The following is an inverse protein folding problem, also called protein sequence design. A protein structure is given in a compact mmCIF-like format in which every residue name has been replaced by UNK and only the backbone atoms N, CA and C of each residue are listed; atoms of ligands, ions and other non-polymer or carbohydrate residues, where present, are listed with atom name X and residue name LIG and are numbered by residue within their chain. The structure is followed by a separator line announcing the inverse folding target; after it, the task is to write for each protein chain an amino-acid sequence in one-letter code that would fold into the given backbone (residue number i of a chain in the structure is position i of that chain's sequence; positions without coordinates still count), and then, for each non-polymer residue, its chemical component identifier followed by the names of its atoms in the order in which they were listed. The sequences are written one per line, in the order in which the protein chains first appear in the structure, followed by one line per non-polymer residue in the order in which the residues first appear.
data_IF_060737531458
#
_entry.id   IF_060737531458
#
_cell.length_a   1.000
_cell.length_b   1.000
_cell.length_c   1.000
_cell.angle_alpha   90.00
_cell.angle_beta   90.00
_cell.angle_gamma   90.00
#
_symmetry.space_group_name_H-M   'P 1'
#
loop_
_entity.id
_entity.type
_entity.pdbx_description
1 polymer ?
#
# COMPACT_ATOMS: atom_id res chain seq x y z
N UNK A 1 0.09 -4.81 7.94
CA UNK A 1 -0.11 -6.13 8.42
C UNK A 1 0.51 -7.00 8.36
N UNK A 2 1.39 -7.28 9.59
CA UNK A 2 2.31 -8.78 9.39
C UNK A 2 1.26 -10.29 10.19
N UNK A 3 1.22 -10.95 9.38
CA UNK A 3 0.65 -11.83 9.47
C UNK A 3 1.62 -13.18 10.10
N UNK A 4 2.15 -13.96 10.90
CA UNK A 4 2.46 -14.76 11.19
C UNK A 4 1.65 -16.04 10.57
N UNK A 5 2.76 -16.68 9.72
CA UNK A 5 2.54 -18.00 8.83
C UNK A 5 1.64 -19.03 9.72
N UNK A 6 0.84 -19.39 8.44
CA UNK A 6 -0.61 -20.09 9.39
C UNK A 6 -0.41 -21.79 10.11
N UNK A 7 0.67 -22.12 10.01
CA UNK A 7 1.37 -23.11 10.47
C UNK A 7 1.95 -22.45 12.13
N UNK A 8 1.26 -23.48 13.08
CA UNK A 8 1.34 -23.44 14.60
C UNK A 8 2.82 -23.11 14.80
N UNK A 9 3.65 -23.95 13.21
CA UNK A 9 5.17 -24.05 13.79
C UNK A 9 6.38 -22.89 13.11
N UNK A 10 5.96 -22.24 12.48
CA UNK A 10 6.65 -21.00 11.43
C UNK A 10 6.17 -20.12 12.16
N UNK A 11 7.20 -19.22 12.28
CA UNK A 11 7.14 -18.14 12.96
C UNK A 11 7.98 -16.81 11.87
N UNK A 12 8.01 -17.06 10.93
CA UNK A 12 8.36 -16.16 9.75
C UNK A 12 6.79 -15.26 9.49
N UNK A 13 7.13 -14.00 9.35
CA UNK A 13 6.39 -12.66 8.84
C UNK A 13 6.01 -13.44 7.18
N UNK A 14 4.92 -14.07 7.04
CA UNK A 14 4.00 -14.20 4.99
C UNK A 14 4.14 -13.21 4.61
N UNK A 15 4.28 -12.53 3.84
CA UNK A 15 3.33 -11.13 3.24
C UNK A 15 3.26 -11.99 1.36
N UNK A 16 4.19 -12.66 1.05
CA UNK A 16 4.29 -13.69 -0.47
C UNK A 16 2.87 -14.79 0.26
N UNK A 17 2.09 -14.66 -1.18
CA UNK A 17 0.97 -16.15 -1.34
C UNK A 17 1.60 -17.39 -1.55
N UNK A 18 2.98 -17.40 -1.54
CA UNK A 18 3.61 -18.70 -1.56
C UNK A 18 3.97 -19.13 -0.44
N UNK A 19 3.86 -18.13 0.62
CA UNK A 19 4.56 -18.67 2.06
C UNK A 19 3.50 -18.58 2.86
N UNK A 20 1.93 -18.91 2.61
CA UNK A 20 1.17 -18.43 3.43
C UNK A 20 -0.02 -19.49 3.04
N UNK A 21 -0.60 -19.79 3.88
CA UNK A 21 -2.05 -20.71 3.87
C UNK A 21 -2.98 -19.84 3.75
N UNK A 22 -2.67 -18.37 4.62
CA UNK A 22 -4.23 -17.56 4.40
C UNK A 22 -4.91 -16.87 3.39
N UNK A 23 -5.51 -17.50 3.44
CA UNK A 23 -6.92 -17.05 2.82
C UNK A 23 -7.45 -15.95 2.38
N UNK A 24 -7.75 -14.63 2.19
CA UNK A 24 -8.31 -13.39 2.01
C UNK A 24 -9.32 -13.54 2.24
N UNK A 25 -10.07 -14.59 1.60
CA UNK A 25 -11.64 -14.60 1.57
C UNK A 25 -12.46 -15.01 2.75
N UNK A 26 -11.74 -15.56 3.30
CA UNK A 26 -12.32 -16.29 4.88
C UNK A 26 -11.62 -14.55 5.99
N UNK A 27 -11.04 -13.87 5.74
CA UNK A 27 -10.55 -12.86 6.87
C UNK A 27 -11.64 -12.28 7.76
N UNK A 28 -13.05 -12.16 6.81
CA UNK A 28 -13.76 -11.54 7.19
C UNK A 28 -15.09 -12.34 7.95
N UNK A 29 -14.70 -14.16 7.85
CA UNK A 29 -15.46 -14.80 7.97
C UNK A 29 -15.61 -15.26 9.41
N UNK A 30 -16.48 -15.46 10.39
CA UNK A 30 -16.48 -15.44 11.66
C UNK A 30 -16.14 -16.76 12.09
N UNK A 31 -15.06 -17.20 12.55
CA UNK A 31 -15.08 -18.75 13.50
C UNK A 31 -13.35 -19.21 12.68
N UNK A 32 -13.14 -18.51 11.21
CA UNK A 32 -12.03 -18.80 10.70
C UNK A 32 -10.99 -18.76 11.17
N UNK A 33 -9.52 -19.29 10.91
CA UNK A 33 -8.38 -18.75 12.03
C UNK A 33 -7.95 -17.77 10.96
N UNK A 34 -8.10 -17.27 9.82
CA UNK A 34 -8.08 -16.36 8.99
C UNK A 34 -8.61 -15.30 9.90
N UNK A 35 -9.69 -15.14 10.25
CA UNK A 35 -10.49 -13.97 10.79
C UNK A 35 -10.07 -13.73 12.13
N UNK A 36 -10.04 -14.40 12.56
CA UNK A 36 -9.09 -14.21 14.11
C UNK A 36 -7.77 -13.43 13.98
N UNK A 37 -7.06 -13.78 13.30
CA UNK A 37 -5.59 -13.46 12.89
C UNK A 37 -5.80 -11.92 12.09
N UNK A 38 -6.72 -11.94 11.49
CA UNK A 38 -6.87 -10.48 10.62
C UNK A 38 -7.46 -9.59 11.96
N UNK A 39 -8.26 -10.13 12.98
CA UNK A 39 -8.90 -8.91 13.73
C UNK A 39 -7.89 -8.56 14.74
N UNK A 40 -7.12 -9.90 15.23
CA UNK A 40 -6.05 -9.42 16.78
C UNK A 40 -5.11 -8.67 16.28
N UNK A 41 -4.12 -8.50 14.61
CA UNK A 41 -3.69 -7.89 14.10
C UNK A 41 -4.23 -6.39 14.04
N UNK A 42 -5.57 -6.49 13.31
CA UNK A 42 -5.78 -4.90 13.65
C UNK A 42 -6.47 -4.48 15.12
N UNK A 43 -6.68 -4.87 16.08
CA UNK A 43 -6.42 -4.68 17.07
C UNK A 43 -4.66 -4.21 17.77
N UNK A 44 -4.02 -4.97 17.52
CA UNK A 44 -2.31 -4.76 17.64
C UNK A 44 -1.91 -3.07 16.90
N UNK A 45 -2.20 -2.90 15.53
CA UNK A 45 -1.92 -1.75 14.45
C UNK A 45 -2.90 -0.52 15.31
N UNK A 46 -3.96 -1.07 15.59
CA UNK A 46 -5.10 -0.04 16.34
C UNK A 46 -4.31 0.87 17.48
N UNK A 47 -3.69 -0.02 18.54
CA UNK A 47 -3.50 0.22 19.69
C UNK A 47 -1.92 1.13 19.54
N UNK A 48 -0.73 0.69 18.50
CA UNK A 48 0.04 1.69 18.34
C UNK A 48 0.01 2.71 17.22
N UNK A 49 -1.11 2.64 16.27
CA UNK A 49 -1.40 4.14 16.04
C UNK A 49 -1.88 5.04 16.44
N UNK A 50 -2.65 4.73 17.96
CA UNK A 50 -2.87 5.71 19.09
C UNK A 50 -2.16 6.31 20.25
N UNK A 51 -0.51 5.36 19.46
CA UNK A 51 0.44 5.80 20.28
C UNK A 51 0.98 7.21 20.02
N UNK A 52 1.25 6.85 18.65
CA UNK A 52 1.64 7.97 17.58
C UNK A 52 0.21 9.10 17.33
N UNK A 53 -1.16 9.08 17.41
CA UNK A 53 -2.20 9.72 17.71
C UNK A 53 -1.90 10.52 19.35
N UNK A 54 -1.58 10.40 20.23
CA UNK A 54 -1.72 11.03 21.00
C UNK A 54 -0.81 11.96 21.12
N UNK A 55 0.60 11.70 20.77
CA UNK A 55 1.38 12.89 20.18
C UNK A 55 1.65 13.64 19.32
N UNK A 56 0.21 13.57 18.55
CA UNK A 56 -0.13 14.52 17.59
C UNK A 56 0.59 14.09 16.21
N UNK A 57 1.10 13.04 15.62
CA UNK A 57 1.45 12.51 15.00
C UNK A 57 0.94 11.76 14.11
N UNK A 58 0.58 12.68 13.10
CA UNK A 58 0.07 12.16 11.45
C UNK A 58 0.64 11.07 10.87
N UNK A 59 -0.06 9.65 10.42
CA UNK A 59 0.69 9.13 9.86
C UNK A 59 -0.29 8.89 8.56
N UNK A 60 0.67 8.60 7.41
CA UNK A 60 1.07 8.11 5.91
C UNK A 60 0.30 6.60 6.36
N UNK A 61 -0.78 5.98 5.72
CA UNK A 61 -1.67 4.71 5.98
C UNK A 61 -1.26 3.92 4.70
N UNK A 62 -0.64 2.91 4.04
CA UNK A 62 -0.42 2.87 3.16
C UNK A 62 -0.03 1.34 3.14
N UNK A 63 -1.33 0.53 3.44
CA UNK A 63 -2.31 -0.88 3.92
C UNK A 63 -2.01 -1.97 2.58
N UNK A 64 -1.69 -3.30 2.52
CA UNK A 64 -2.07 -3.94 1.22
C UNK A 64 -1.47 -3.06 0.18
N UNK A 65 -0.73 -2.62 0.05
CA UNK A 65 -0.05 -2.24 -1.40
C UNK A 65 -0.03 -3.64 -2.53
N UNK A 66 -0.02 -2.96 -3.85
CA UNK A 66 0.33 -3.42 -5.25
C UNK A 66 -0.78 -5.00 -5.05
N UNK A 67 -1.77 -4.91 -4.30
CA UNK A 67 -2.80 -5.81 -4.36
C UNK A 67 -3.07 -6.68 -5.72
N UNK A 68 -3.31 -5.88 -6.86
CA UNK A 68 -3.34 -6.19 -7.80
C UNK A 68 -2.26 -7.31 -8.82
N UNK A 69 -1.21 -6.98 -8.69
CA UNK A 69 -0.12 -7.35 -8.72
C UNK A 69 -0.29 -9.11 -8.31
N UNK A 70 -0.84 -9.81 -7.34
CA UNK A 70 -1.34 -10.95 -7.11
C UNK A 70 -0.13 -11.76 -6.53
N UNK A 71 1.23 -10.98 -6.01
CA UNK A 71 2.09 -11.89 -5.23
C UNK A 71 2.02 -11.77 -4.21
N UNK A 72 1.65 -10.55 -3.32
CA UNK A 72 1.28 -10.87 -1.78
C UNK A 72 -0.62 -11.41 -1.63
N UNK A 73 -0.41 -12.19 0.19
CA UNK A 73 -1.64 -12.63 0.15
C UNK A 73 -3.31 -12.10 0.20
N UNK A 74 -2.65 -10.99 0.24
CA UNK A 74 -4.35 -9.68 0.00
C UNK A 74 -4.45 -9.31 -1.34
N UNK A 75 -3.21 -9.96 -2.40
CA UNK A 75 -3.87 -10.00 -3.68
C UNK A 75 -4.62 -11.22 -4.13
N UNK A 76 -5.46 -12.10 -3.97
CA UNK A 76 -6.25 -12.99 -4.19
C UNK A 76 -7.20 -12.32 -4.90
N UNK A 77 -7.93 -11.67 -4.87
CA UNK A 77 -9.13 -11.29 -5.75
C UNK A 77 -9.47 -9.64 -4.98
N UNK A 78 -10.29 -8.52 -6.21
CA UNK A 78 -10.48 -7.62 -5.81
C UNK A 78 -11.72 -7.61 -5.03
N UNK A 79 -12.92 -8.31 -4.83
CA UNK A 79 -13.65 -8.36 -3.92
C UNK A 79 -13.16 -8.34 -2.02
N UNK A 80 -12.46 -9.69 -1.86
CA UNK A 80 -11.95 -9.79 -0.47
C UNK A 80 -10.85 -8.90 -0.51
N UNK A 81 -10.10 -8.06 -1.11
CA UNK A 81 -9.28 -6.61 -1.18
C UNK A 81 -10.18 -5.61 -0.80
N UNK A 82 -10.86 -4.84 -1.46
CA UNK A 82 -11.69 -4.51 -0.86
C UNK A 82 -12.73 -4.25 0.53
N UNK A 83 -13.09 -5.49 0.48
CA UNK A 83 -13.94 -5.95 1.98
C UNK A 83 -12.93 -6.16 3.08
N UNK A 84 -12.01 -6.26 3.05
CA UNK A 84 -10.65 -6.65 4.05
C UNK A 84 -10.29 -4.70 4.64
N UNK A 85 -10.30 -4.07 3.08
CA UNK A 85 -9.59 -2.37 3.54
C UNK A 85 -10.86 -1.50 4.03
N UNK A 86 -11.56 -1.80 3.61
CA UNK A 86 -13.29 -1.22 4.39
C UNK A 86 -13.52 -1.76 6.05
N UNK A 87 -13.48 -2.76 5.91
CA UNK A 87 -13.41 -3.29 7.46
C UNK A 87 -12.37 -2.69 7.84
N UNK A 88 -10.95 -2.97 7.66
CA UNK A 88 -10.07 -1.90 8.66
C UNK A 88 -9.78 -0.96 8.78
N UNK A 89 -10.71 -0.20 7.45
CA UNK A 89 -10.95 1.41 7.63
C UNK A 89 -12.20 1.74 9.18
N UNK A 90 -13.32 1.03 8.68
CA UNK A 90 -14.03 0.55 9.96
C UNK A 90 -13.42 0.51 11.21
N UNK A 91 -12.64 -0.58 11.34
CA UNK A 91 -12.06 -0.78 12.63
C UNK A 91 -11.79 0.65 13.29
N UNK A 92 -10.31 0.47 12.77
CA UNK A 92 -9.62 1.93 13.07
C UNK A 92 -10.76 3.21 13.58
N UNK A 93 -11.57 3.06 12.91
CA UNK A 93 -12.70 4.56 12.68
C UNK A 93 -13.45 4.27 14.06
N UNK A 94 -13.63 2.89 14.50
CA UNK A 94 -14.51 2.70 15.90
C UNK A 94 -13.60 2.65 16.86
N UNK A 95 -12.48 2.49 16.66
CA UNK A 95 -11.02 2.33 17.33
C UNK A 95 -10.88 3.80 17.84
N UNK A 96 -11.68 4.83 17.38
CA UNK A 96 -10.88 5.96 17.90
C UNK A 96 -9.60 6.59 16.94
N UNK A 97 -8.86 5.50 16.08
CA UNK A 97 -7.95 6.22 15.15
C UNK A 97 -8.28 7.18 14.23
N UNK A 98 -7.95 8.70 14.14
CA UNK A 98 -7.97 9.66 13.38
C UNK A 98 -7.40 10.54 13.01
N UNK A 99 -5.77 10.36 12.85
CA UNK A 99 -4.60 10.76 12.90
C UNK A 99 -4.21 9.80 11.02
N UNK A 100 -4.88 8.81 10.15
CA UNK A 100 -4.71 8.49 9.29
C UNK A 100 -4.97 9.09 7.92
N UNK A 101 -3.65 8.78 7.10
CA UNK A 101 -4.08 9.54 5.71
C UNK A 101 -3.64 8.06 4.97
N UNK A 102 -4.37 8.01 4.24
CA UNK A 102 -4.95 6.51 3.57
C UNK A 102 -4.44 6.51 2.10
N UNK A 103 -3.45 5.52 1.88
CA UNK A 103 -2.84 5.56 0.51
C UNK A 103 -3.50 4.49 -0.28
N UNK A 104 -3.70 4.29 -1.24
CA UNK A 104 -4.25 3.39 -1.98
C UNK A 104 -2.93 3.27 -3.10
N UNK A 105 -2.32 1.91 -3.67
CA UNK A 105 -1.26 1.95 -4.21
C UNK A 105 -2.10 1.32 -5.87
N UNK A 106 -1.94 1.69 -6.86
CA UNK A 106 -2.65 1.77 -8.12
C UNK A 106 -1.96 0.55 -8.87
N UNK A 107 -2.21 -0.25 -9.32
CA UNK A 107 -2.04 -0.61 -10.52
C UNK A 107 -2.26 -0.26 -12.09
N UNK A 108 -1.80 -0.79 -13.57
CA UNK A 108 -2.28 -0.27 -14.46
C UNK A 108 -3.36 -1.18 -14.93
N UNK A 109 -4.86 -0.85 -15.03
CA UNK A 109 -6.04 -1.23 -15.02
C UNK A 109 -6.91 -2.50 -13.91
N UNK A 110 -6.13 -1.51 -12.76
CA UNK A 110 -6.77 -2.43 -11.74
C UNK A 110 -8.08 -1.66 -10.97
N UNK A 111 -8.66 -1.02 -11.85
CA UNK A 111 -10.13 -0.44 -11.45
C UNK A 111 -11.11 -1.15 -10.12
N UNK A 112 -11.12 -2.21 -10.51
CA UNK A 112 -12.27 -2.98 -9.61
C UNK A 112 -11.51 -3.42 -8.49
N UNK A 113 -9.90 -2.79 -8.22
CA UNK A 113 -9.83 -2.95 -6.80
C UNK A 113 -9.68 -1.89 -5.89
N UNK A 114 -10.45 -0.33 -6.50
CA UNK A 114 -10.47 0.46 -5.86
C UNK A 114 -11.40 0.37 -4.78
N UNK A 115 -10.97 0.89 -3.53
CA UNK A 115 -11.80 0.81 -2.21
C UNK A 115 -12.86 1.57 -2.56
N UNK A 116 -12.96 3.07 -2.96
CA UNK A 116 -13.65 3.74 -3.16
C UNK A 116 -13.39 5.36 -2.46
N UNK A 117 -13.75 6.44 -2.90
CA UNK A 117 -13.46 7.60 -2.88
C UNK A 117 -13.46 7.76 -1.05
N UNK A 118 -14.12 7.32 -0.76
CA UNK A 118 -15.04 7.44 1.01
C UNK A 118 -13.59 6.78 1.73
N UNK A 119 -12.49 6.22 1.12
CA UNK A 119 -11.74 5.05 2.10
C UNK A 119 -10.50 5.35 1.66
N UNK A 120 -9.99 6.30 0.46
CA UNK A 120 -8.68 6.27 0.21
C UNK A 120 -8.56 8.28 0.00
N UNK A 121 -7.26 8.51 0.66
CA UNK A 121 -6.98 10.26 0.83
C UNK A 121 -5.85 10.54 -0.75
N UNK A 122 -5.26 9.22 -1.04
CA UNK A 122 -4.29 9.70 -1.68
C UNK A 122 -4.11 8.34 -2.67
N UNK A 123 -4.11 8.58 -4.04
CA UNK A 123 -3.91 7.36 -5.03
C UNK A 123 -2.39 7.22 -5.27
N UNK A 124 -1.45 6.17 -4.45
CA UNK A 124 0.13 5.94 -4.77
C UNK A 124 -0.26 5.01 -5.68
N UNK A 125 1.39 4.86 -6.64
CA UNK A 125 2.04 4.13 -7.97
C UNK A 125 3.39 3.88 -7.47
N UNK A 126 3.46 2.48 -7.95
CA UNK A 126 4.83 2.11 -7.29
C UNK A 126 5.31 1.83 -8.70
N UNK A 127 6.62 2.41 -9.07
CA UNK A 127 7.36 2.53 -10.20
C UNK A 127 8.63 2.06 -10.42
N UNK A 128 9.33 1.30 -10.99
CA UNK A 128 10.11 0.40 -11.06
C UNK A 128 10.86 0.25 -12.97
N UNK A 129 12.41 0.52 -12.80
CA UNK A 129 12.98 0.56 -14.32
C UNK A 129 12.38 1.27 -15.67
N UNK A 130 11.96 2.25 -15.13
CA UNK A 130 11.12 3.26 -15.89
C UNK A 130 11.50 4.64 -16.00
N UNK A 131 11.78 5.02 -17.47
CA UNK A 131 11.83 6.41 -18.07
C UNK A 131 10.99 7.43 -17.47
N UNK A 132 11.78 8.76 -17.10
CA UNK A 132 11.01 10.25 -16.89
C UNK A 132 9.32 10.29 -17.86
N UNK A 133 9.38 10.09 -18.52
CA UNK A 133 8.47 10.22 -20.10
C UNK A 133 7.49 9.01 -19.24
N UNK A 134 7.80 8.04 -19.74
CA UNK A 134 6.89 6.81 -19.24
C UNK A 134 5.93 6.69 -17.29
N UNK A 135 7.10 7.54 -16.60
CA UNK A 135 6.24 7.72 -15.02
C UNK A 135 5.55 8.84 -15.31
N UNK A 136 5.76 10.02 -16.12
CA UNK A 136 4.40 10.97 -16.20
C UNK A 136 3.57 10.76 -17.35
N UNK A 137 3.70 9.36 -18.14
CA UNK A 137 2.42 9.05 -18.58
C UNK A 137 1.51 8.22 -17.52
N UNK A 138 2.09 7.59 -16.79
CA UNK A 138 1.33 7.04 -15.36
C UNK A 138 0.44 7.65 -14.59
N UNK A 139 1.30 8.85 -14.39
CA UNK A 139 1.05 10.24 -13.52
C UNK A 139 -0.14 10.23 -14.22
N UNK A 140 -0.50 10.81 -15.39
CA UNK A 140 -1.61 11.57 -16.59
C UNK A 140 -2.66 10.42 -16.21
N UNK A 141 -2.42 9.15 -16.50
CA UNK A 141 -3.76 8.13 -16.47
C UNK A 141 -4.06 8.05 -15.00
N UNK A 142 -3.37 8.00 -14.02
CA UNK A 142 -3.62 7.96 -12.42
C UNK A 142 -4.69 9.20 -12.58
N UNK A 143 -4.87 10.98 -12.82
CA UNK A 143 -5.19 12.15 -12.57
C UNK A 143 -6.22 11.81 -13.33
N UNK A 144 -6.34 11.35 -14.82
CA UNK A 144 -7.47 11.15 -15.63
C UNK A 144 -8.65 10.04 -14.52
N UNK A 145 -8.02 9.27 -14.35
CA UNK A 145 -8.71 7.91 -13.39
C UNK A 145 -9.32 8.53 -12.38
N UNK A 146 -8.57 8.97 -11.55
CA UNK A 146 -9.07 9.40 -10.07
C UNK A 146 -8.33 11.19 -9.23
N UNK A 147 -8.72 11.84 -10.44
CA UNK A 147 -8.67 13.30 -10.63
C UNK A 147 -9.00 14.48 -9.69
N UNK A 148 -9.86 13.71 -8.63
CA UNK A 148 -9.97 14.90 -7.06
C UNK A 148 -9.35 14.17 -5.79
N UNK A 149 -7.97 13.23 -6.43
CA UNK A 149 -6.86 13.11 -5.25
C UNK A 149 -6.04 13.35 -5.29
N UNK A 150 -5.23 13.43 -4.61
CA UNK A 150 -3.88 13.77 -4.31
C UNK A 150 -3.22 12.19 -5.01
N UNK A 151 -2.10 12.71 -6.08
CA UNK A 151 -1.05 11.81 -6.84
C UNK A 151 0.20 11.30 -6.29
N UNK A 152 0.55 9.86 -5.86
CA UNK A 152 2.08 9.64 -5.36
C UNK A 152 2.77 8.80 -5.87
N UNK A 153 4.24 9.04 -6.22
CA UNK A 153 5.11 8.00 -6.68
C UNK A 153 5.36 6.93 -5.10
N UNK A 154 4.35 6.04 -4.72
CA UNK A 154 4.36 5.41 -3.28
C UNK A 154 5.68 4.64 -2.65
N UNK A 155 6.20 4.34 -4.13
CA UNK A 155 7.42 3.41 -4.29
C UNK A 155 8.17 3.33 -5.59
N UNK A 156 9.44 3.69 -5.33
CA UNK A 156 10.27 3.02 -6.44
C UNK A 156 11.82 3.59 -6.82
N UNK A 157 12.21 2.46 -7.79
CA UNK A 157 13.36 2.26 -8.02
C UNK A 157 13.91 2.37 -9.53
N UNK A 158 15.04 2.64 -9.67
CA UNK A 158 15.48 2.71 -10.92
C UNK A 158 14.86 3.50 -11.93
N UNK A 159 14.19 4.94 -11.93
CA UNK A 159 13.58 5.40 -12.56
C UNK A 159 14.30 6.59 -12.78
N UNK A 160 13.61 7.17 -13.69
CA UNK A 160 14.41 9.08 -14.70
C UNK A 160 14.31 9.53 -13.17
N UNK A 161 14.61 10.80 -13.25
CA UNK A 161 14.76 11.83 -12.30
C UNK A 161 13.66 12.55 -12.12
N UNK A 162 13.58 13.23 -10.15
CA UNK A 162 12.07 13.40 -10.07
C UNK A 162 11.83 14.71 -11.00
N UNK A 163 13.14 15.25 -11.32
CA UNK A 163 12.94 16.93 -11.78
C UNK A 163 12.61 16.92 -13.06
N UNK A 164 13.16 15.63 -14.05
CA UNK A 164 12.59 15.03 -15.25
C UNK A 164 11.25 14.94 -15.71
N UNK A 165 10.63 14.52 -14.40
CA UNK A 165 9.26 13.68 -14.82
C UNK A 165 8.22 15.09 -14.01
N UNK A 166 8.80 15.50 -13.14
CA UNK A 166 7.95 16.95 -12.76
C UNK A 166 8.57 17.83 -14.53
N UNK A 167 9.17 17.84 -14.88
CA UNK A 167 9.42 18.47 -16.19
C UNK A 167 8.84 17.96 -16.98
N UNK A 168 8.32 16.89 -17.19
CA UNK A 168 7.45 16.04 -17.87
C UNK A 168 5.65 15.53 -17.69
N UNK A 169 5.68 16.69 -16.81
CA UNK A 169 4.45 16.45 -16.31
C UNK A 169 4.10 16.57 -15.00
N UNK A 170 4.40 15.33 -14.75
CA UNK A 170 4.13 14.05 -13.46
C UNK A 170 4.58 15.24 -12.22
N UNK A 171 3.36 15.28 -11.51
CA UNK A 171 3.30 16.29 -9.96
C UNK A 171 3.00 15.47 -9.07
N UNK A 172 3.66 14.40 -8.91
CA UNK A 172 3.51 13.92 -7.46
C UNK A 172 3.64 14.68 -6.31
N UNK A 173 2.52 14.47 -5.18
CA UNK A 173 2.60 15.05 -3.87
C UNK A 173 3.88 14.59 -3.51
N UNK A 174 4.06 13.69 -2.96
CA UNK A 174 5.50 13.08 -2.45
C UNK A 174 6.04 11.84 -3.22
N UNK A 175 7.42 11.38 -3.24
CA UNK A 175 8.10 10.34 -3.59
C UNK A 175 8.51 9.33 -2.58
N UNK A 176 8.88 7.81 -2.33
CA UNK A 176 9.41 7.25 -1.50
C UNK A 176 10.38 6.41 -2.08
N UNK A 177 11.86 6.26 -2.55
CA UNK A 177 12.88 5.59 -3.40
C UNK A 177 12.91 4.46 -1.98
N UNK A 178 12.37 3.12 -2.59
CA UNK A 178 12.73 1.26 -2.42
C UNK A 178 14.30 2.05 -1.55
N UNK A 179 14.62 0.92 -0.37
CA UNK A 179 15.57 0.54 -0.25
C UNK A 179 16.94 0.20 -0.87
N UNK A 180 17.98 0.27 -1.42
CA UNK A 180 18.95 -0.55 -1.97
C UNK A 180 19.37 -1.47 -1.01
N UNK A 181 20.05 -3.00 -1.82
CA UNK A 181 20.85 -3.41 -1.20
C UNK A 181 22.32 -2.76 -0.74
N UNK A 182 22.83 -3.64 0.28
CA UNK A 182 24.27 -3.32 0.75
C UNK A 182 25.20 -2.66 -0.15
N UNK A 183 25.20 -4.18 -1.54
CA UNK A 183 26.07 -3.69 -2.30
C UNK A 183 25.70 -3.12 -3.59
N UNK A 184 24.25 -2.91 -3.93
CA UNK A 184 24.16 -2.02 -5.33
C UNK A 184 24.95 -1.04 -5.72
N UNK A 185 25.39 -1.76 -7.08
CA UNK A 185 26.07 -0.84 -7.75
C UNK A 185 25.59 0.83 -8.48
N UNK A 186 24.18 0.59 -8.45
CA UNK A 186 23.43 1.25 -9.13
C UNK A 186 22.00 1.70 -7.82
N UNK A 187 22.64 2.92 -7.06
CA UNK A 187 21.71 3.00 -6.05
C UNK A 187 19.95 3.42 -6.87
N UNK A 188 18.86 3.14 -6.38
CA UNK A 188 17.59 3.72 -6.99
C UNK A 188 17.50 5.45 -6.93
N UNK A 189 17.92 5.82 -5.59
CA UNK A 189 17.92 7.35 -5.82
C UNK A 189 19.34 7.87 -5.33
N UNK A 190 20.48 7.98 -5.82
CA UNK A 190 21.57 8.79 -5.33
C UNK A 190 21.19 10.27 -5.44
N UNK A 191 22.44 11.00 -5.15
CA UNK A 191 22.19 13.01 -5.30
C UNK A 191 22.46 12.82 -6.45
N UNK A 192 22.72 12.12 -7.90
CA UNK A 192 22.22 12.89 -8.68
C UNK A 192 20.95 12.83 -9.39
N UNK A 193 19.98 11.83 -8.67
CA UNK A 193 18.97 11.40 -9.16
C UNK A 193 17.72 12.91 -8.77
N UNK A 194 18.32 13.53 -7.59
CA UNK A 194 16.82 15.01 -7.30
C UNK A 194 17.18 15.97 -8.24
#
# INVERSE_FOLDING_TARGET
VYLEGGSASDTKYAFYREDTDFDADNALTEGTWENKVFTEDLAKVAANLKLLQDEGIPVIWRPFHEAAGGWFWWGKNATSFKNMWIAMFNYFKAEGVNNLIWVWTTETGDDDWYPGDAYVDIVGRDIYTKDASTCASDYSSIVVAYGNKMVALSECGTVGKISEQWAAGARWSWFMPWYDAEDAETPHADQAWW
#
